data_IF_277098684550
#
_entry.id   IF_277098684550
#
_cell.length_a   1.000
_cell.length_b   1.000
_cell.length_c   1.000
_cell.angle_alpha   90.00
_cell.angle_beta   90.00
_cell.angle_gamma   90.00
#
_symmetry.space_group_name_H-M   'P 1'
#
loop_
_entity.id
_entity.type
_entity.pdbx_description
1 polymer ?
#
# COMPACT_ATOMS: atom_id res chain seq x y z
N UNK A 1 -29.73 28.95 2.48
CA UNK A 1 -28.44 28.30 1.52
C UNK A 1 -27.06 28.16 2.22
N UNK A 2 -27.22 26.92 2.67
CA UNK A 2 -25.81 26.43 3.61
C UNK A 2 -25.92 25.04 3.36
N UNK A 3 -26.40 24.35 2.76
CA UNK A 3 -26.47 22.66 2.25
C UNK A 3 -25.29 22.58 1.53
N UNK A 4 -24.88 23.60 0.63
CA UNK A 4 -23.91 23.02 -0.55
C UNK A 4 -22.44 23.28 0.26
N UNK A 5 -22.30 24.36 0.61
CA UNK A 5 -20.72 24.29 1.67
C UNK A 5 -20.93 23.31 2.16
N UNK A 6 -21.40 22.26 3.36
CA UNK A 6 -21.27 21.68 4.05
C UNK A 6 -21.07 20.58 3.39
N UNK A 7 -21.68 20.34 2.27
CA UNK A 7 -21.42 19.13 1.25
C UNK A 7 -20.08 19.01 1.11
N UNK A 8 -19.69 20.12 0.73
CA UNK A 8 -18.40 20.12 0.40
C UNK A 8 -17.27 20.38 0.38
N UNK A 9 -17.50 20.35 1.96
CA UNK A 9 -16.38 20.24 3.52
C UNK A 9 -16.53 18.78 4.02
N UNK A 10 -17.33 18.43 3.71
CA UNK A 10 -17.67 16.92 4.20
C UNK A 10 -17.00 15.96 3.10
N UNK A 11 -16.88 15.99 1.72
CA UNK A 11 -15.89 15.53 0.93
C UNK A 11 -14.56 15.28 0.76
N UNK A 12 -14.18 17.15 0.94
CA UNK A 12 -12.77 17.22 1.40
C UNK A 12 -12.14 16.54 2.42
N UNK A 13 -13.17 16.50 3.85
CA UNK A 13 -12.53 15.63 4.62
C UNK A 13 -12.84 13.72 4.17
N UNK A 14 -13.69 13.62 4.29
CA UNK A 14 -13.33 12.24 3.34
C UNK A 14 -12.08 11.94 2.67
N UNK A 15 -11.73 12.72 1.56
CA UNK A 15 -11.05 13.00 0.72
C UNK A 15 -9.46 12.63 1.53
N UNK A 16 -9.01 13.50 2.68
CA UNK A 16 -8.52 13.35 3.20
C UNK A 16 -8.25 12.44 4.29
N UNK A 17 -9.21 11.45 4.90
CA UNK A 17 -9.51 10.81 5.62
C UNK A 17 -8.56 9.30 5.03
N UNK A 18 -8.94 8.89 4.12
CA UNK A 18 -8.96 8.48 2.92
C UNK A 18 -7.59 8.48 2.41
N UNK A 19 -7.10 9.30 1.82
CA UNK A 19 -5.45 9.58 1.75
C UNK A 19 -4.75 9.25 2.90
N UNK A 20 -5.03 9.57 3.96
CA UNK A 20 -4.05 9.11 5.13
C UNK A 20 -4.16 7.84 5.69
N UNK A 21 -5.39 7.10 5.56
CA UNK A 21 -5.72 5.93 5.84
C UNK A 21 -4.82 4.82 4.73
N UNK A 22 -4.60 5.39 3.36
CA UNK A 22 -3.99 4.60 2.33
C UNK A 22 -2.83 4.74 2.86
N UNK A 23 -2.35 6.15 3.17
CA UNK A 23 -0.88 6.41 3.21
C UNK A 23 -0.41 5.44 4.34
N UNK A 24 -1.08 5.45 5.73
CA UNK A 24 -0.39 4.71 6.54
C UNK A 24 -0.87 3.14 6.27
N UNK A 25 -1.63 2.49 5.60
CA UNK A 25 -1.41 1.48 5.17
C UNK A 25 -0.56 0.70 4.94
N UNK A 26 0.12 1.92 4.08
CA UNK A 26 1.04 1.29 2.65
C UNK A 26 2.65 1.59 4.01
N UNK A 27 2.52 2.32 4.47
CA UNK A 27 3.84 2.67 5.62
C UNK A 27 3.58 1.14 6.32
N UNK A 28 3.21 0.62 7.32
CA UNK A 28 3.09 -0.33 7.93
C UNK A 28 3.02 -1.90 6.88
N UNK A 29 2.59 -1.77 5.52
CA UNK A 29 2.88 -2.39 4.67
C UNK A 29 4.71 -2.68 4.47
N UNK A 30 4.72 -1.38 4.13
CA UNK A 30 6.32 -1.09 3.58
C UNK A 30 7.39 -2.33 4.96
N UNK A 31 6.78 -1.69 6.31
CA UNK A 31 8.06 -2.21 6.67
C UNK A 31 7.76 -3.68 7.48
N UNK A 32 6.42 -4.19 7.49
CA UNK A 32 6.28 -5.40 7.29
C UNK A 32 6.96 -6.32 6.50
N UNK A 33 7.06 -5.94 5.07
CA UNK A 33 7.77 -6.13 4.17
C UNK A 33 9.68 -6.31 4.17
N UNK A 34 9.82 -5.10 4.62
CA UNK A 34 11.07 -5.12 4.48
C UNK A 34 11.94 -5.87 5.60
N UNK A 35 10.97 -5.86 6.96
CA UNK A 35 11.21 -6.87 7.91
C UNK A 35 11.22 -8.24 7.82
N UNK A 36 10.35 -8.69 6.93
CA UNK A 36 10.12 -9.94 6.15
C UNK A 36 11.53 -10.12 5.68
N UNK A 37 11.77 -9.98 4.44
CA UNK A 37 13.14 -9.95 3.64
C UNK A 37 13.97 -9.80 4.37
N UNK A 38 14.37 -9.27 5.30
CA UNK A 38 15.31 -9.44 6.26
C UNK A 38 15.73 -10.57 6.54
N UNK A 39 14.42 -11.09 7.36
CA UNK A 39 14.44 -12.65 7.77
C UNK A 39 14.72 -13.56 6.81
N UNK A 40 14.83 -13.64 6.06
CA UNK A 40 15.25 -14.75 4.77
C UNK A 40 16.61 -14.65 4.78
N UNK A 41 17.69 -16.42 4.45
CA UNK A 41 18.71 -16.68 4.37
C UNK A 41 18.84 -16.47 3.03
N UNK A 42 19.54 -15.62 3.07
CA UNK A 42 20.45 -15.24 1.67
C UNK A 42 20.79 -16.28 0.58
N UNK A 43 21.66 -17.39 0.99
CA UNK A 43 21.58 -18.73 0.42
C UNK A 43 20.92 -19.82 0.52
N UNK A 44 19.11 -19.36 0.46
CA UNK A 44 18.31 -20.70 1.09
C UNK A 44 17.71 -20.75 -0.26
N UNK A 45 16.52 -21.22 -0.17
CA UNK A 45 15.98 -22.60 -1.15
C UNK A 45 15.37 -21.06 -2.24
N UNK A 46 14.96 -21.75 -3.49
CA UNK A 46 14.25 -20.98 -4.17
C UNK A 46 13.03 -20.01 -3.88
N UNK A 47 12.47 -20.73 -3.36
CA UNK A 47 10.78 -20.53 -2.44
C UNK A 47 11.59 -19.05 -1.65
N UNK A 48 12.25 -19.41 -1.05
CA UNK A 48 13.24 -18.39 0.22
C UNK A 48 13.35 -17.26 -0.22
N UNK A 49 14.20 -17.40 -1.62
CA UNK A 49 14.52 -16.21 -2.68
C UNK A 49 13.32 -15.50 -3.07
N UNK A 50 12.03 -16.25 -3.46
CA UNK A 50 11.00 -15.53 -4.05
C UNK A 50 10.10 -14.23 -3.19
N UNK A 51 10.19 -15.40 -1.41
CA UNK A 51 9.91 -14.51 -0.91
C UNK A 51 10.22 -13.22 -0.18
N UNK A 52 11.71 -13.50 -0.27
CA UNK A 52 12.60 -12.18 -0.18
C UNK A 52 12.50 -11.41 -1.68
N UNK A 53 12.36 -11.24 -2.85
CA UNK A 53 12.34 -10.75 -3.93
C UNK A 53 11.09 -10.12 -3.74
N UNK A 54 9.98 -10.71 -3.13
CA UNK A 54 8.22 -10.10 -3.17
C UNK A 54 8.58 -9.44 -2.28
N UNK A 55 8.98 -9.52 -0.49
CA UNK A 55 9.34 -8.98 0.01
C UNK A 55 10.06 -7.38 -0.12
N UNK A 56 11.07 -7.17 -0.68
CA UNK A 56 11.64 -5.98 -1.09
C UNK A 56 10.81 -4.94 -1.88
N UNK A 57 10.03 -5.87 -2.82
CA UNK A 57 9.29 -5.35 -4.09
C UNK A 57 8.43 -4.55 -3.60
N UNK A 58 7.59 -5.11 -2.52
CA UNK A 58 6.78 -4.49 -1.73
C UNK A 58 6.91 -3.69 -0.90
N UNK A 59 7.93 -3.45 -0.18
CA UNK A 59 8.58 -2.58 0.40
C UNK A 59 8.83 -1.22 -0.21
N UNK A 60 9.09 -1.45 -1.18
CA UNK A 60 10.11 -0.37 -1.82
C UNK A 60 8.43 0.00 -2.73
N UNK A 61 7.40 -0.54 -3.07
CA UNK A 61 6.57 0.08 -3.87
C UNK A 61 5.28 0.76 -2.75
N UNK A 62 5.45 0.32 -1.58
CA UNK A 62 4.55 0.79 -0.51
C UNK A 62 5.18 2.30 0.19
N UNK A 63 6.12 1.93 -0.06
CA UNK A 63 7.14 2.87 0.73
C UNK A 63 7.19 4.49 -0.44
N UNK A 64 7.13 3.95 -1.60
CA UNK A 64 7.06 5.59 -2.78
C UNK A 64 5.69 5.77 -2.75
N UNK A 65 4.53 5.28 -2.58
CA UNK A 65 3.16 5.18 -2.29
C UNK A 65 3.01 6.07 -0.97
N UNK A 66 2.92 6.17 -0.08
CA UNK A 66 3.03 6.27 1.18
C UNK A 66 3.66 7.90 1.13
N UNK A 67 4.87 8.19 0.46
CA UNK A 67 5.83 9.53 -0.11
C UNK A 67 4.56 9.92 -1.01
N UNK A 68 4.02 9.89 -1.88
CA UNK A 68 3.15 9.92 -2.84
C UNK A 68 2.33 10.95 -1.90
N UNK A 69 1.75 9.73 -1.04
CA UNK A 69 -0.08 10.34 -0.81
C UNK A 69 0.45 11.34 0.27
N UNK A 70 1.83 11.44 1.14
CA UNK A 70 2.09 12.12 2.01
C UNK A 70 2.42 13.67 1.47
N UNK A 71 3.21 13.67 0.18
CA UNK A 71 3.59 15.20 -0.15
C UNK A 71 2.23 15.97 -0.88
N UNK A 72 2.38 17.30 -0.43
CA UNK A 72 1.12 18.64 -0.76
C UNK A 72 1.41 18.77 -1.86
N UNK A 73 2.40 18.56 -2.94
CA UNK A 73 2.51 18.79 -4.24
C UNK A 73 1.27 19.13 -5.01
N UNK A 74 0.84 19.53 -5.91
CA UNK A 74 0.04 19.14 -7.12
C UNK A 74 -0.27 17.84 -7.65
N UNK A 75 -0.47 16.87 -7.41
CA UNK A 75 -1.05 15.83 -7.66
C UNK A 75 -1.63 15.68 -8.49
N UNK A 76 -0.30 15.06 -9.52
CA UNK A 76 -0.72 14.54 -11.11
C UNK A 76 -2.00 13.24 -10.81
N UNK A 77 -3.42 13.15 -10.72
CA UNK A 77 -4.16 12.52 -10.55
C UNK A 77 -3.72 10.94 -11.32
N UNK A 78 -3.73 11.20 -12.55
CA UNK A 78 -2.87 9.94 -13.45
C UNK A 78 -1.79 9.06 -13.00
N UNK A 79 -0.51 10.01 -12.65
CA UNK A 79 0.00 9.38 -11.84
C UNK A 79 0.01 8.54 -10.63
N UNK A 80 -0.64 9.47 -9.98
CA UNK A 80 -1.22 8.63 -8.58
C UNK A 80 -2.26 7.44 -8.54
N UNK A 81 -3.15 7.70 -9.44
CA UNK A 81 -3.99 6.11 -10.21
C UNK A 81 -2.84 5.66 -10.49
N UNK A 82 -1.80 5.15 -11.22
CA UNK A 82 -1.21 4.28 -11.69
C UNK A 82 -0.47 3.80 -10.55
N UNK A 83 0.01 4.45 -10.12
CA UNK A 83 1.23 4.46 -8.63
C UNK A 83 0.47 3.65 -7.76
N UNK A 84 -0.56 3.77 -7.24
CA UNK A 84 -1.93 3.11 -6.15
C UNK A 84 -2.89 2.43 -7.31
N UNK A 85 -2.81 1.56 -8.96
CA UNK A 85 -2.86 0.32 -8.66
C UNK A 85 -1.43 -0.42 -9.18
N UNK A 86 -0.58 -0.51 -9.25
CA UNK A 86 0.84 -0.89 -9.38
C UNK A 86 0.90 -1.34 -7.78
N UNK A 87 1.04 -0.53 -6.86
CA UNK A 87 1.22 -0.43 -5.51
C UNK A 87 -0.20 -1.53 -4.61
N UNK A 88 -1.52 -1.63 -5.25
CA UNK A 88 -2.44 -2.42 -4.67
C UNK A 88 -2.23 -3.76 -5.59
N UNK A 89 -1.81 -3.94 -6.82
CA UNK A 89 -1.23 -5.48 -7.79
C UNK A 89 -0.04 -5.95 -6.87
N UNK A 90 1.16 -5.10 -6.64
CA UNK A 90 2.30 -5.96 -5.89
C UNK A 90 1.88 -6.48 -4.83
N UNK A 91 1.23 -5.61 -3.28
CA UNK A 91 0.42 -6.21 -2.34
C UNK A 91 -0.32 -7.29 -2.20
N UNK A 92 -1.49 -7.88 -3.35
CA UNK A 92 -1.96 -8.77 -3.42
C UNK A 92 -0.99 -10.08 -3.95
N UNK A 93 -0.26 -10.06 -4.68
CA UNK A 93 0.90 -10.85 -5.17
C UNK A 93 1.71 -11.18 -4.31
N UNK A 94 2.12 -10.46 -3.34
CA UNK A 94 3.16 -10.77 -2.43
C UNK A 94 2.35 -11.14 -0.91
N UNK A 95 1.08 -10.51 -1.24
CA UNK A 95 0.53 -11.57 -0.08
C UNK A 95 0.09 -12.67 -0.65
N UNK A 96 -0.01 -13.26 -1.69
CA UNK A 96 -0.28 -14.72 -1.94
C UNK A 96 1.22 -15.63 -2.21
N UNK A 97 2.29 -15.15 -2.18
CA UNK A 97 3.40 -15.56 -1.70
C UNK A 97 3.66 -15.94 -0.05
N UNK A 98 3.50 -14.81 0.06
CA UNK A 98 3.62 -14.94 2.08
C UNK A 98 2.71 -16.11 2.58
N UNK A 99 1.32 -16.49 2.15
CA UNK A 99 0.49 -16.95 2.34
C UNK A 99 1.03 -18.69 2.45
N UNK A 100 1.95 -18.97 1.74
CA UNK A 100 2.53 -19.99 1.38
C UNK A 100 3.97 -20.06 2.22
N UNK A 101 4.06 -18.85 3.54
CA UNK A 101 5.32 -19.51 3.78
C UNK A 101 5.53 -19.28 5.48
N UNK A 102 5.56 -20.55 5.92
CA UNK A 102 4.92 -20.31 7.79
C UNK A 102 5.90 -18.97 8.66
N UNK A 103 5.22 -18.51 9.09
CA UNK A 103 5.35 -17.35 10.18
C UNK A 103 5.09 -15.74 9.08
N UNK A 104 4.82 -15.97 8.25
CA UNK A 104 4.35 -14.97 7.17
C UNK A 104 2.87 -14.37 7.03
N UNK A 105 2.09 -14.71 7.71
CA UNK A 105 0.52 -14.92 8.47
C UNK A 105 0.52 -13.08 8.42
N UNK A 106 1.15 -12.58 9.45
CA UNK A 106 1.03 -10.90 9.46
C UNK A 106 1.51 -10.03 8.68
N UNK A 107 2.60 -10.20 7.87
CA UNK A 107 2.97 -9.61 6.22
C UNK A 107 2.02 -10.29 5.56
N UNK A 108 1.35 -10.72 5.00
CA UNK A 108 0.36 -11.09 4.40
C UNK A 108 -0.84 -10.07 4.79
N UNK A 109 -1.12 -10.49 5.66
CA UNK A 109 -2.32 -9.54 6.67
C UNK A 109 -2.02 -8.16 6.04
N UNK A 110 -1.00 -7.26 6.45
CA UNK A 110 -0.68 -6.38 5.82
C UNK A 110 -0.71 -5.94 4.49
N UNK A 111 -0.36 -6.86 3.60
CA UNK A 111 -0.12 -6.70 2.14
C UNK A 111 -1.76 -6.45 2.24
N UNK A 112 -3.00 -7.32 2.24
CA UNK A 112 -4.28 -7.05 2.27
C UNK A 112 -5.06 -6.17 2.49
N UNK A 113 -4.36 -5.59 3.44
CA UNK A 113 -4.47 -4.26 4.52
C UNK A 113 -4.39 -3.07 3.47
N UNK A 114 -3.09 -2.94 3.29
CA UNK A 114 -2.75 -1.94 2.18
C UNK A 114 -3.58 -1.64 0.36
N UNK A 115 -3.57 -2.94 0.25
CA UNK A 115 -4.28 -2.81 -1.35
C UNK A 115 -5.90 -2.54 -1.15
N UNK A 116 -6.43 -2.87 0.18
CA UNK A 116 -7.43 -2.89 0.45
C UNK A 116 -7.57 -1.18 0.45
N UNK A 117 -7.10 -0.95 1.23
CA UNK A 117 -6.89 0.92 1.45
C UNK A 117 -6.31 1.24 0.37
N UNK A 118 -5.09 1.27 -0.51
CA UNK A 118 -5.18 1.29 -2.21
C UNK A 118 -6.60 1.65 -2.98
N UNK A 119 -7.15 0.80 -3.03
CA UNK A 119 -8.37 -0.19 -3.39
C UNK A 119 -9.29 1.41 -3.36
N UNK A 120 -9.88 1.50 -1.85
CA UNK A 120 -10.71 2.64 -1.42
C UNK A 120 -10.32 3.71 -1.83
N UNK A 121 -8.82 4.60 -1.70
CA UNK A 121 -8.45 5.79 -2.43
C UNK A 121 -8.58 5.96 -3.51
N UNK A 122 -8.02 4.78 -4.55
CA UNK A 122 -8.30 4.79 -5.78
C UNK A 122 -9.94 5.39 -6.36
N UNK A 123 -10.94 4.85 -5.61
CA UNK A 123 -12.63 5.07 -5.75
C UNK A 123 -12.55 6.71 -5.56
N UNK A 124 -12.08 7.08 -4.90
CA UNK A 124 -12.25 9.30 -4.70
C UNK A 124 -11.59 9.30 -5.60
N UNK A 125 -10.76 9.01 -6.67
CA UNK A 125 -9.84 9.89 -7.63
C UNK A 125 -11.15 10.35 -8.58
N UNK A 126 -10.71 11.28 -9.37
CA UNK A 126 -11.96 11.36 -10.54
C UNK A 126 -11.54 11.27 -11.76
#
# INVERSE_FOLDING_TARGET
MTSTSTTSQQEVIRFLEDRFACAQACTECARACALRASLVDPDGTEDQELLRRKGIMCAEVCDATCRMLSEQTLVDEDGLRVQLEWCRTVCLESAHVFDGHPAAEDTAAACRASARACTEFLGTLS
#
